data_IF_126306232019
#
_entry.id   IF_126306232019
#
_cell.length_a   1.000
_cell.length_b   1.000
_cell.length_c   1.000
_cell.angle_alpha   90.00
_cell.angle_beta   90.00
_cell.angle_gamma   90.00
#
_symmetry.space_group_name_H-M   'P 1'
#
loop_
_entity.id
_entity.type
_entity.pdbx_description
1 polymer ?
#
# COMPACT_ATOMS: atom_id res chain seq x y z
N UNK A 1 17.36 13.97 4.12
CA UNK A 1 16.50 15.27 3.58
C UNK A 1 14.91 15.00 3.78
N UNK A 2 13.98 15.51 4.04
CA UNK A 2 12.80 15.46 4.64
C UNK A 2 12.33 14.96 3.36
N UNK A 3 10.89 14.14 3.36
CA UNK A 3 10.36 13.94 2.12
C UNK A 3 8.94 14.89 1.85
N UNK A 4 8.94 14.98 1.21
CA UNK A 4 7.87 16.37 0.42
C UNK A 4 7.48 15.56 -0.85
N UNK A 5 6.19 14.39 -0.64
CA UNK A 5 5.41 14.03 -1.48
C UNK A 5 4.50 14.48 -2.12
N UNK A 6 3.95 14.34 -3.28
CA UNK A 6 2.43 14.34 -4.10
C UNK A 6 2.16 13.02 -4.63
N UNK A 7 0.41 12.80 -4.57
CA UNK A 7 0.62 11.57 -5.42
C UNK A 7 -0.74 11.81 -6.67
N UNK A 8 -0.49 11.19 -7.61
CA UNK A 8 -1.54 11.45 -9.01
C UNK A 8 -1.66 10.48 -9.34
N UNK A 9 -2.80 10.58 -10.15
CA UNK A 9 -3.12 9.34 -11.16
C UNK A 9 -1.75 9.39 -12.29
N UNK A 10 -1.58 8.09 -12.85
CA UNK A 10 -0.96 7.93 -13.51
C UNK A 10 -1.76 8.83 -15.62
N UNK A 11 -3.14 8.84 -15.14
CA UNK A 11 -3.40 9.51 -16.28
C UNK A 11 -3.71 11.10 -16.23
N UNK A 12 -3.38 11.60 -14.73
CA UNK A 12 -3.13 13.11 -14.81
C UNK A 12 -1.44 13.79 -15.31
N UNK A 13 -0.62 12.59 -15.52
CA UNK A 13 1.09 12.84 -16.14
C UNK A 13 0.92 14.35 -17.20
N UNK A 14 1.78 14.98 -16.79
CA UNK A 14 1.95 16.74 -17.59
C UNK A 14 2.96 16.97 -17.87
N UNK A 15 3.69 17.29 -18.90
CA UNK A 15 5.22 18.04 -19.09
C UNK A 15 5.31 18.85 -18.42
N UNK A 16 4.66 19.35 -17.67
CA UNK A 16 4.60 20.42 -16.43
C UNK A 16 4.62 20.19 -15.45
N UNK A 17 4.62 18.63 -15.16
CA UNK A 17 4.43 18.44 -13.65
C UNK A 17 6.16 18.53 -12.82
N UNK A 18 7.44 18.18 -13.40
CA UNK A 18 8.49 18.14 -12.96
C UNK A 18 9.18 19.32 -12.83
N UNK A 19 9.23 20.13 -13.87
CA UNK A 19 9.17 21.68 -13.78
C UNK A 19 8.57 22.36 -11.83
N UNK A 20 7.28 22.12 -12.23
CA UNK A 20 6.01 22.63 -10.98
C UNK A 20 6.72 21.81 -9.62
N UNK A 21 6.76 20.29 -9.55
CA UNK A 21 7.26 20.15 -8.20
C UNK A 21 8.72 20.13 -7.93
N UNK A 22 9.84 20.40 -8.67
CA UNK A 22 10.88 21.22 -8.35
C UNK A 22 10.58 23.00 -8.14
N UNK A 23 9.70 23.55 -8.55
CA UNK A 23 9.33 25.29 -7.34
C UNK A 23 8.45 24.69 -6.47
N UNK A 24 7.87 23.98 -6.14
CA UNK A 24 7.35 23.75 -4.83
C UNK A 24 8.16 23.18 -3.78
N UNK A 25 9.32 22.70 -4.28
CA UNK A 25 10.62 21.65 -3.21
C UNK A 25 9.69 20.31 -2.96
N UNK A 26 9.03 19.98 -3.87
CA UNK A 26 8.58 18.46 -3.64
C UNK A 26 9.59 17.68 -4.33
N UNK A 27 10.33 16.45 -3.68
CA UNK A 27 11.23 15.52 -4.25
C UNK A 27 10.90 14.55 -4.26
N UNK A 28 9.13 13.85 -3.88
CA UNK A 28 8.53 12.84 -4.52
C UNK A 28 7.49 12.84 -4.82
N UNK A 29 7.46 12.11 -6.00
CA UNK A 29 6.02 11.89 -6.77
C UNK A 29 5.67 10.48 -6.56
N UNK A 30 4.54 10.49 -6.10
CA UNK A 30 3.66 9.14 -6.00
C UNK A 30 2.93 8.87 -7.21
N UNK A 31 3.02 7.76 -8.09
CA UNK A 31 2.01 7.14 -9.28
C UNK A 31 0.78 6.50 -8.28
N UNK A 32 0.00 6.57 -8.62
CA UNK A 32 -1.67 6.05 -7.79
C UNK A 32 -2.55 5.49 -9.01
N UNK A 33 -2.41 3.85 -9.23
CA UNK A 33 -3.51 4.11 -9.93
C UNK A 33 -4.32 3.69 -9.47
N UNK A 34 -5.45 3.95 -10.25
CA UNK A 34 -7.29 3.92 -9.99
C UNK A 34 -7.09 2.82 -8.76
N UNK A 35 -8.00 2.87 -7.56
CA UNK A 35 -8.22 1.97 -6.36
C UNK A 35 -9.30 1.56 -6.56
N UNK A 36 -9.74 1.04 -5.80
CA UNK A 36 -10.78 0.06 -5.57
C UNK A 36 -11.46 -1.11 -6.70
N UNK A 37 -12.20 -1.54 -7.28
CA UNK A 37 -13.29 -2.63 -8.12
C UNK A 37 -11.98 -2.48 -9.25
N UNK A 38 -11.40 -1.41 -10.08
CA UNK A 38 -11.16 -1.05 -10.87
C UNK A 38 -9.31 -1.33 -10.76
N UNK A 39 -8.59 -1.54 -9.33
CA UNK A 39 -7.18 -1.08 -9.48
C UNK A 39 -6.62 -2.03 -10.39
N UNK A 40 -6.68 -3.75 -10.23
CA UNK A 40 -6.35 -4.85 -11.17
C UNK A 40 -6.41 -4.41 -12.63
N UNK A 41 -6.83 -3.40 -13.36
CA UNK A 41 -6.93 -3.60 -14.41
C UNK A 41 -6.22 -2.04 -14.80
N UNK A 42 -6.25 -0.90 -13.98
CA UNK A 42 -5.82 0.38 -14.10
C UNK A 42 -3.85 -0.18 -13.58
N UNK A 43 -3.82 -0.90 -13.37
CA UNK A 43 -2.40 -1.34 -12.62
C UNK A 43 -2.24 -2.00 -13.64
N UNK A 44 -2.38 -3.12 -14.50
CA UNK A 44 -1.98 -3.73 -15.33
C UNK A 44 -1.67 -2.45 -16.80
N UNK A 45 -2.70 -1.56 -16.73
CA UNK A 45 -2.53 -0.45 -17.70
C UNK A 45 -1.59 -0.05 -16.99
N UNK A 46 -0.92 0.85 -16.11
CA UNK A 46 0.07 1.58 -15.66
C UNK A 46 0.87 0.78 -16.14
N UNK A 47 1.35 -0.76 -15.94
CA UNK A 47 2.93 -1.68 -16.14
C UNK A 47 2.90 -1.25 -17.54
N UNK A 48 1.84 -1.44 -18.51
CA UNK A 48 1.72 -1.34 -20.22
C UNK A 48 2.32 -0.33 -20.30
N UNK A 49 2.13 1.04 -19.49
CA UNK A 49 2.46 2.00 -20.10
C UNK A 49 3.61 2.58 -19.61
N UNK A 50 4.36 1.98 -18.62
CA UNK A 50 5.70 2.12 -17.90
C UNK A 50 6.59 2.61 -19.36
N UNK A 51 6.70 1.64 -20.31
CA UNK A 51 7.51 1.56 -21.27
C UNK A 51 7.67 2.69 -22.32
N UNK A 52 6.65 3.41 -22.26
CA UNK A 52 5.98 4.21 -23.33
C UNK A 52 6.97 5.28 -23.16
N UNK A 53 7.15 5.87 -24.89
CA UNK A 53 8.26 6.80 -24.83
C UNK A 53 7.96 8.11 -23.57
N UNK A 54 6.77 8.31 -23.95
CA UNK A 54 6.38 9.83 -22.84
C UNK A 54 6.39 9.53 -21.75
N UNK A 55 6.12 8.52 -21.19
CA UNK A 55 6.51 7.89 -20.19
C UNK A 55 7.84 7.86 -19.45
N UNK A 56 8.55 7.67 -20.30
CA UNK A 56 10.05 7.23 -20.17
C UNK A 56 10.73 8.50 -19.98
N UNK A 57 10.41 9.94 -21.22
CA UNK A 57 10.93 11.30 -20.97
C UNK A 57 10.65 11.93 -19.77
N UNK A 58 9.14 11.56 -18.95
CA UNK A 58 8.49 12.10 -18.30
C UNK A 58 9.42 11.50 -17.10
N UNK A 59 9.38 10.43 -16.34
CA UNK A 59 10.72 9.74 -15.43
C UNK A 59 12.04 9.72 -15.42
N UNK A 60 12.48 10.19 -16.88
CA UNK A 60 13.90 11.48 -16.78
C UNK A 60 13.89 12.67 -16.75
N UNK A 61 12.72 13.08 -16.83
CA UNK A 61 12.81 14.71 -16.22
C UNK A 61 12.77 14.96 -15.23
N UNK A 62 11.90 13.98 -14.01
CA UNK A 62 11.50 13.96 -12.37
C UNK A 62 13.36 13.24 -11.99
N UNK A 63 13.85 12.44 -12.71
CA UNK A 63 15.43 11.91 -12.51
C UNK A 63 16.05 13.11 -12.68
N UNK A 64 16.27 13.81 -13.14
CA UNK A 64 17.10 15.33 -13.86
C UNK A 64 17.12 16.21 -12.37
N UNK A 65 16.09 16.19 -11.95
CA UNK A 65 15.27 17.32 -11.16
C UNK A 65 15.67 16.79 -9.57
N UNK A 66 15.97 15.54 -9.42
CA UNK A 66 15.65 15.20 -7.98
C UNK A 66 14.80 14.64 -7.49
N UNK A 67 13.84 14.57 -8.16
CA UNK A 67 12.62 14.18 -7.85
C UNK A 67 12.40 12.27 -7.98
N UNK A 68 12.42 11.66 -6.73
CA UNK A 68 12.24 10.21 -6.89
C UNK A 68 10.80 9.82 -7.19
N UNK A 69 10.43 9.14 -7.80
CA UNK A 69 9.44 8.23 -8.01
C UNK A 69 8.48 7.29 -7.47
N UNK A 70 7.71 7.00 -6.67
CA UNK A 70 7.21 5.71 -5.75
C UNK A 70 5.58 5.48 -6.39
N UNK A 71 5.86 4.06 -6.23
CA UNK A 71 4.27 3.36 -6.94
C UNK A 71 3.53 2.73 -5.27
N UNK A 72 2.64 3.89 -5.24
CA UNK A 72 1.66 3.95 -4.52
C UNK A 72 0.47 3.02 -4.66
N UNK A 73 0.07 1.69 -4.45
CA UNK A 73 -1.46 1.12 -5.23
C UNK A 73 -1.86 -0.06 -4.46
N UNK A 74 -2.87 -0.34 -4.46
CA UNK A 74 -3.65 -1.33 -4.44
C UNK A 74 -3.14 -2.76 -5.26
N UNK A 75 -2.68 -3.41 -4.58
CA UNK A 75 -2.08 -4.52 -5.80
C UNK A 75 -2.72 -5.84 -5.39
N UNK A 76 -3.51 -6.21 -4.30
CA UNK A 76 -3.49 -7.20 -3.98
C UNK A 76 -4.25 -8.28 -5.14
N UNK A 77 -5.58 -7.63 -5.60
CA UNK A 77 -6.48 -7.97 -6.65
C UNK A 77 -5.58 -8.17 -8.19
N UNK A 78 -4.67 -7.55 -8.07
CA UNK A 78 -3.92 -7.94 -9.45
C UNK A 78 -2.84 -9.17 -9.19
N UNK A 79 -2.37 -9.37 -7.71
CA UNK A 79 -1.59 -9.96 -7.63
C UNK A 79 -2.13 -11.66 -7.05
N UNK A 80 -3.29 -11.49 -7.08
CA UNK A 80 -4.18 -12.44 -6.58
C UNK A 80 -5.38 -12.11 -7.27
N UNK A 81 -5.24 -12.98 -9.02
CA UNK A 81 -6.36 -12.82 -9.92
C UNK A 81 -7.72 -14.07 -9.52
N UNK A 82 -8.57 -13.35 -9.61
CA UNK A 82 -9.91 -14.16 -9.03
C UNK A 82 -9.77 -15.42 -10.10
N UNK A 83 -9.35 -15.98 -11.11
CA UNK A 83 -9.48 -16.92 -11.70
C UNK A 83 -8.74 -18.00 -11.37
N UNK A 84 -7.90 -18.02 -9.57
CA UNK A 84 -7.31 -19.02 -8.90
C UNK A 84 -7.97 -19.36 -8.41
N UNK A 85 -9.75 -18.77 -7.90
CA UNK A 85 -9.97 -19.27 -7.34
C UNK A 85 -10.83 -20.77 -7.42
N UNK A 86 -11.01 -20.81 -8.53
CA UNK A 86 -11.30 -22.10 -9.11
C UNK A 86 -10.13 -23.33 -8.58
N UNK A 87 -8.61 -23.51 -8.89
CA UNK A 87 -7.56 -24.28 -8.55
C UNK A 87 -7.57 -24.33 -6.49
N UNK A 88 -7.03 -23.00 -6.36
CA UNK A 88 -6.93 -22.56 -4.98
C UNK A 88 -8.00 -21.94 -4.33
N UNK A 89 -8.76 -22.44 -4.14
CA UNK A 89 -10.05 -21.66 -2.83
C UNK A 89 -9.21 -21.52 -2.08
N UNK A 90 -8.51 -21.61 -1.27
CA UNK A 90 -7.73 -21.92 0.36
C UNK A 90 -7.07 -20.61 -0.03
N UNK A 91 -6.86 -19.96 -1.34
CA UNK A 91 -5.94 -18.75 -1.11
C UNK A 91 -6.73 -17.37 -0.87
N UNK A 92 -8.30 -17.45 -1.04
CA UNK A 92 -9.20 -16.80 -0.62
C UNK A 92 -9.67 -16.20 0.50
N UNK A 93 -9.86 -15.09 0.72
CA UNK A 93 -11.01 -14.89 2.15
C UNK A 93 -12.25 -15.90 1.92
N UNK A 94 -12.74 -16.34 3.44
CA UNK A 94 -13.94 -17.37 3.70
C UNK A 94 -14.38 -16.02 4.75
N UNK A 95 -15.62 -15.65 3.88
CA UNK A 95 -16.84 -15.01 4.76
C UNK A 95 -17.45 -16.09 5.86
N UNK A 96 -18.06 -15.17 6.81
CA UNK A 96 -18.91 -15.55 7.93
C UNK A 96 -19.75 -17.26 7.58
N UNK A 97 -20.10 -17.04 6.54
CA UNK A 97 -20.73 -18.38 5.77
C UNK A 97 -19.90 -19.94 5.59
N UNK A 98 -18.61 -18.86 5.98
CA UNK A 98 -18.10 -20.47 5.60
C UNK A 98 -17.44 -20.73 4.16
N UNK A 99 -17.72 -19.85 3.23
CA UNK A 99 -17.58 -19.40 1.49
C UNK A 99 -16.52 -19.01 1.55
N UNK A 100 -15.60 -19.36 -0.04
CA UNK A 100 -14.42 -18.72 0.04
C UNK A 100 -15.25 -17.70 -1.28
N UNK A 101 -14.19 -16.19 -1.55
CA UNK A 101 -14.76 -16.03 -2.37
C UNK A 101 -13.44 -15.14 -3.14
N UNK A 102 -13.76 -14.73 -4.57
CA UNK A 102 -12.71 -13.69 -4.72
C UNK A 102 -12.61 -12.18 -4.90
N UNK A 103 -11.24 -12.35 -3.47
CA UNK A 103 -11.48 -10.92 -2.62
C UNK A 103 -12.59 -10.14 -2.12
N UNK A 104 -12.79 -9.82 -1.08
CA UNK A 104 -11.34 -8.28 -0.97
C UNK A 104 -10.37 -9.68 -0.42
N UNK A 105 -8.85 -8.76 -0.54
CA UNK A 105 -7.89 -9.25 0.09
C UNK A 105 -7.69 -10.70 0.09
N UNK A 106 -7.09 -11.56 0.87
CA UNK A 106 -6.63 -12.77 0.91
C UNK A 106 -6.95 -13.60 2.55
N UNK A 107 -6.65 -14.82 2.35
CA UNK A 107 -6.43 -15.72 3.36
C UNK A 107 -5.18 -15.58 3.78
N UNK A 108 -4.69 -15.18 5.30
CA UNK A 108 -3.84 -14.40 6.17
C UNK A 108 -2.84 -15.50 6.73
N UNK A 109 -3.32 -16.47 6.46
CA UNK A 109 -2.80 -17.63 7.36
C UNK A 109 -2.40 -19.42 6.54
N UNK A 110 -3.18 -19.22 5.42
CA UNK A 110 -2.81 -20.20 4.75
C UNK A 110 -0.80 -20.25 4.19
N UNK A 111 0.08 -21.06 4.22
CA UNK A 111 1.07 -21.29 3.80
C UNK A 111 1.11 -20.71 2.58
N UNK A 112 0.85 -22.06 1.35
CA UNK A 112 1.35 -21.96 0.10
C UNK A 112 0.37 -20.40 -0.60
N UNK A 113 -0.52 -19.51 0.38
CA UNK A 113 -1.19 -18.73 0.24
C UNK A 113 -0.32 -17.41 0.11
N UNK A 114 0.65 -17.24 1.38
CA UNK A 114 1.78 -16.74 1.43
C UNK A 114 2.90 -16.81 0.61
N UNK A 115 3.27 -17.83 0.61
CA UNK A 115 4.02 -18.06 -0.55
C UNK A 115 3.99 -17.55 -1.81
N UNK A 116 2.71 -17.96 -2.13
CA UNK A 116 2.37 -17.64 -3.39
C UNK A 116 2.73 -15.35 -3.35
N UNK A 117 1.68 -15.21 -2.78
CA UNK A 117 2.25 -13.38 -3.01
C UNK A 117 3.50 -13.76 -2.40
N UNK A 118 4.13 -13.61 -2.00
CA UNK A 118 5.52 -13.65 -1.90
C UNK A 118 6.18 -13.70 -3.21
N UNK A 119 5.91 -14.86 -4.13
CA UNK A 119 6.54 -14.74 -5.45
C UNK A 119 6.14 -13.63 -5.93
N UNK A 120 4.69 -13.34 -6.45
CA UNK A 120 4.31 -12.35 -7.22
C UNK A 120 4.33 -10.77 -7.03
N UNK A 121 4.73 -10.49 -5.73
CA UNK A 121 5.68 -8.97 -5.14
C UNK A 121 6.79 -9.34 -5.60
N UNK A 122 7.44 -9.91 -5.72
CA UNK A 122 8.84 -10.24 -6.57
C UNK A 122 8.88 -9.78 -7.71
N UNK A 123 7.51 -10.55 -8.44
CA UNK A 123 7.94 -10.29 -9.80
C UNK A 123 7.39 -8.70 -10.24
N UNK A 124 6.55 -8.32 -8.95
CA UNK A 124 6.30 -6.77 -8.77
C UNK A 124 7.04 -6.17 -9.15
N UNK A 125 7.59 -6.31 -7.62
CA UNK A 125 8.81 -5.30 -7.75
C UNK A 125 10.16 -5.57 -8.56
N UNK A 126 10.28 -6.50 -9.26
CA UNK A 126 11.45 -6.58 -10.59
C UNK A 126 10.53 -5.73 -11.70
N UNK A 127 9.49 -4.91 -12.15
CA UNK A 127 8.77 -4.73 -12.77
C UNK A 127 8.68 -3.26 -12.46
N UNK A 128 9.06 -2.72 -11.45
CA UNK A 128 8.64 -1.61 -11.03
C UNK A 128 9.60 -1.55 -9.90
N UNK A 129 11.32 -1.45 -9.97
CA UNK A 129 12.12 -1.30 -9.31
C UNK A 129 12.35 0.46 -8.28
N UNK A 130 12.11 0.97 -7.34
CA UNK A 130 12.02 1.20 -6.13
C UNK A 130 13.40 2.52 -6.30
N UNK A 131 13.50 3.28 -6.41
CA UNK A 131 14.69 4.31 -6.18
C UNK A 131 14.96 4.47 -4.90
N UNK A 132 13.79 4.45 -4.17
CA UNK A 132 13.79 5.00 -2.88
C UNK A 132 13.82 3.89 -1.90
N UNK A 133 13.69 2.65 -2.37
CA UNK A 133 13.40 1.25 -1.82
C UNK A 133 12.26 1.25 -0.89
N UNK A 134 11.54 2.11 -1.05
CA UNK A 134 10.29 2.26 -0.46
C UNK A 134 8.76 1.18 -1.80
N UNK A 135 8.34 0.70 -1.01
CA UNK A 135 7.11 -0.01 -1.27
C UNK A 135 6.21 -0.01 -1.18
N UNK A 136 4.89 0.65 -1.74
CA UNK A 136 3.38 0.92 -1.60
C UNK A 136 2.74 -0.26 -1.93
N UNK A 137 2.47 -0.92 -1.86
CA UNK A 137 1.97 -2.77 -2.03
C UNK A 137 0.89 -2.77 -1.25
N UNK A 138 0.14 -2.21 -1.28
CA UNK A 138 -1.63 -1.64 -0.82
C UNK A 138 -2.25 -3.13 -0.64
N UNK A 139 -3.04 -3.31 0.11
CA UNK A 139 -4.05 -4.43 0.18
C UNK A 139 -5.17 -4.06 -0.57
N UNK A 140 -6.76 -4.63 -0.48
CA UNK A 140 -7.90 -3.66 -1.14
C UNK A 140 -8.28 -3.00 -0.62
N UNK A 141 -8.96 -1.59 -1.45
CA UNK A 141 -9.41 -0.88 -1.03
C UNK A 141 -10.78 -1.05 -0.08
N UNK A 142 -10.57 -1.72 0.64
CA UNK A 142 -11.80 -2.25 1.05
C UNK A 142 -11.69 -2.06 2.90
N UNK A 143 -13.04 -1.83 3.50
CA UNK A 143 -13.49 -1.81 5.26
C UNK A 143 -13.69 -3.36 5.66
N UNK A 144 -13.27 -4.31 5.18
CA UNK A 144 -13.55 -5.57 5.68
C UNK A 144 -13.10 -6.31 7.14
N UNK A 145 -13.88 -7.45 7.47
CA UNK A 145 -13.08 -7.67 8.86
C UNK A 145 -12.07 -9.03 8.48
N UNK A 146 -11.80 -9.27 6.58
CA UNK A 146 -10.59 -9.82 6.66
C UNK A 146 -11.23 -11.46 6.33
N UNK A 147 -10.23 -12.06 6.33
CA UNK A 147 -10.74 -13.71 6.09
C UNK A 147 -11.19 -14.24 7.77
N UNK A 148 -12.51 -14.76 7.49
CA UNK A 148 -13.13 -15.72 8.88
C UNK A 148 -12.74 -16.68 8.74
N UNK A 149 -11.85 -17.63 8.12
CA UNK A 149 -11.40 -19.17 7.96
C UNK A 149 -11.04 -19.41 9.59
N UNK A 150 -10.97 -20.44 10.13
CA UNK A 150 -10.61 -21.16 11.52
C UNK A 150 -9.85 -20.49 12.36
N UNK A 151 -8.57 -20.44 11.38
CA UNK A 151 -7.00 -19.66 11.83
C UNK A 151 -7.05 -18.75 11.69
N UNK A 152 -7.84 -17.78 10.91
CA UNK A 152 -8.11 -16.22 10.53
C UNK A 152 -8.68 -15.52 11.27
N UNK A 153 -9.85 -16.00 12.08
CA UNK A 153 -11.10 -15.21 12.46
C UNK A 153 -10.57 -14.75 13.90
N UNK A 154 -9.54 -15.38 14.58
CA UNK A 154 -8.84 -15.01 15.82
C UNK A 154 -7.98 -13.52 15.80
N UNK A 155 -8.00 -12.96 14.61
CA UNK A 155 -7.01 -12.34 14.20
C UNK A 155 -7.60 -10.41 13.95
N UNK A 156 -6.92 -9.62 14.27
CA UNK A 156 -7.52 -8.44 13.52
C UNK A 156 -7.41 -8.17 12.35
N UNK A 157 -7.99 -7.46 11.43
CA UNK A 157 -7.48 -6.85 10.19
C UNK A 157 -6.17 -6.54 10.32
N UNK A 158 -5.91 -5.83 11.13
CA UNK A 158 -4.22 -5.53 11.27
C UNK A 158 -3.58 -6.53 11.19
N UNK A 159 -4.04 -7.65 12.36
CA UNK A 159 -2.83 -8.45 12.36
C UNK A 159 -3.00 -9.67 11.30
N UNK A 160 -4.12 -9.57 10.16
CA UNK A 160 -4.46 -10.40 9.23
C UNK A 160 -3.58 -9.84 7.52
N UNK A 161 -3.68 -8.09 7.69
CA UNK A 161 -2.63 -7.23 6.85
C UNK A 161 -1.68 -7.56 7.06
N UNK A 162 -0.57 -7.26 8.48
CA UNK A 162 0.75 -7.40 8.49
C UNK A 162 1.11 -8.59 8.44
N UNK A 163 0.31 -9.96 8.50
CA UNK A 163 0.69 -10.85 7.89
C UNK A 163 1.01 -11.08 6.32
N UNK A 164 0.25 -10.91 5.81
CA UNK A 164 0.30 -10.59 4.15
C UNK A 164 1.37 -9.65 3.88
N UNK A 165 1.55 -8.48 4.27
CA UNK A 165 2.72 -7.80 4.18
C UNK A 165 4.16 -8.33 4.13
N UNK A 166 4.14 -9.28 5.60
CA UNK A 166 5.70 -10.11 6.18
C UNK A 166 6.08 -10.98 4.99
N UNK A 167 4.80 -11.25 4.91
CA UNK A 167 5.15 -12.22 3.12
C UNK A 167 5.53 -11.24 1.80
N UNK A 168 5.04 -10.69 1.49
CA UNK A 168 5.36 -9.84 0.05
C UNK A 168 6.53 -8.80 0.30
N UNK A 169 6.94 -8.33 1.30
CA UNK A 169 8.13 -8.09 1.65
C UNK A 169 9.03 -9.45 1.74
N UNK A 170 9.40 -10.47 2.35
CA UNK A 170 10.22 -11.36 1.97
C UNK A 170 10.11 -11.95 0.38
N UNK A 171 9.15 -11.28 -0.52
CA UNK A 171 9.45 -11.47 -2.06
C UNK A 171 9.93 -10.59 -2.93
N UNK A 172 9.97 -8.77 -1.83
CA UNK A 172 10.33 -7.57 -2.48
C UNK A 172 11.57 -7.56 -2.24
N UNK A 173 12.23 -8.49 -1.02
CA UNK A 173 13.48 -8.27 -0.75
C UNK A 173 14.68 -9.51 -1.52
N UNK A 174 13.80 -10.45 -2.43
CA UNK A 174 14.53 -11.15 -3.21
C UNK A 174 14.86 -10.03 -4.08
N UNK A 175 13.94 -8.78 -4.65
CA UNK A 175 14.30 -8.21 -6.00
C UNK A 175 15.51 -6.90 -5.50
N UNK A 176 14.77 -6.39 -4.37
CA UNK A 176 15.83 -5.43 -3.87
C UNK A 176 15.96 -5.91 -2.61
N UNK A 177 17.41 -5.76 -1.88
CA UNK A 177 17.49 -6.12 -0.78
C UNK A 177 17.05 -5.47 0.26
N UNK A 178 17.49 -3.60 -0.16
CA UNK A 178 17.11 -2.54 1.09
C UNK A 178 15.48 -2.45 1.48
N UNK A 179 14.71 -3.09 0.40
CA UNK A 179 13.15 -3.36 0.18
C UNK A 179 12.94 -3.05 1.33
N UNK A 180 11.89 -1.43 1.77
CA UNK A 180 10.76 -1.43 2.75
C UNK A 180 9.26 -1.32 2.19
N UNK A 181 8.22 -1.74 3.32
CA UNK A 181 6.95 -2.02 2.70
C UNK A 181 6.07 -1.06 3.69
N UNK A 182 4.97 -0.36 2.67
CA UNK A 182 4.65 0.26 3.63
C UNK A 182 3.17 -0.47 4.37
N UNK A 183 3.21 -0.25 5.23
CA UNK A 183 1.83 -0.76 6.42
C UNK A 183 0.81 0.39 6.22
N UNK A 184 0.02 0.26 5.71
CA UNK A 184 -1.15 1.21 5.23
C UNK A 184 -2.14 0.75 6.53
N UNK A 185 -2.18 2.29 7.47
CA UNK A 185 -3.53 2.28 8.21
C UNK A 185 -4.32 3.37 8.08
N UNK A 186 -5.21 2.71 7.49
CA UNK A 186 -6.16 3.18 7.11
C UNK A 186 -7.65 2.35 7.66
N UNK A 187 -8.80 2.92 7.62
CA UNK A 187 -10.01 2.08 8.01
C UNK A 187 -10.23 1.37 8.68
N UNK A 188 -10.49 0.54 8.68
CA UNK A 188 -10.38 -1.21 9.70
C UNK A 188 -8.60 -1.33 10.44
N UNK A 189 -7.64 -1.08 9.37
CA UNK A 189 -6.27 -1.36 10.05
C UNK A 189 -5.89 -0.15 10.76
N UNK A 190 -6.93 0.57 11.16
CA UNK A 190 -6.04 2.17 12.62
C UNK A 190 -5.54 1.80 13.53
N UNK A 191 -6.33 0.34 13.96
CA UNK A 191 -5.51 -0.27 15.30
C UNK A 191 -4.47 -0.71 15.60
N UNK A 192 -3.77 -0.81 16.11
CA UNK A 192 -2.75 -1.95 15.80
C UNK A 192 -2.57 -3.01 15.88
N UNK A 193 -1.88 -3.67 15.45
CA UNK A 193 -1.76 -5.21 15.00
C UNK A 193 -1.40 -5.58 16.49
N UNK A 194 -2.48 -6.81 17.05
CA UNK A 194 -1.93 -7.63 18.59
C UNK A 194 -1.00 -8.60 19.00
N UNK A 195 -1.33 -9.76 17.31
CA UNK A 195 -0.91 -11.14 17.52
C UNK A 195 0.31 -11.30 16.61
N UNK A 196 0.42 -10.55 15.62
CA UNK A 196 1.75 -10.12 14.49
C UNK A 196 2.67 -9.04 14.77
N UNK A 197 4.00 -9.52 14.49
CA UNK A 197 5.05 -8.66 14.34
C UNK A 197 5.47 -8.23 13.00
N UNK A 198 5.71 -6.70 12.98
CA UNK A 198 6.62 -6.66 11.95
C UNK A 198 7.96 -7.06 11.47
N UNK A 199 7.99 -7.96 10.34
CA UNK A 199 8.96 -7.82 9.76
C UNK A 199 10.46 -6.37 9.91
N UNK A 200 11.29 -6.46 10.12
CA UNK A 200 12.58 -5.36 9.80
C UNK A 200 12.03 -4.57 8.61
N UNK A 201 11.84 -3.66 8.14
CA UNK A 201 11.23 -2.83 6.83
C UNK A 201 9.75 -2.52 6.45
N UNK A 202 9.49 -3.35 7.39
CA UNK A 202 7.72 -2.35 7.36
C UNK A 202 7.68 -1.27 7.88
N UNK A 203 6.99 -0.01 7.63
CA UNK A 203 6.96 1.26 7.99
C UNK A 203 5.56 1.81 7.55
N UNK A 204 5.59 2.16 8.73
CA UNK A 204 4.12 2.90 9.08
C UNK A 204 3.32 4.11 7.85
N UNK A 205 2.46 3.70 7.04
CA UNK A 205 2.12 4.67 6.59
C UNK A 205 0.45 5.28 7.15
N UNK A 206 0.15 6.14 7.48
CA UNK A 206 -0.64 6.72 8.31
C UNK A 206 -1.83 7.53 7.40
N UNK A 207 -2.74 6.81 7.09
CA UNK A 207 -4.09 7.53 6.07
C UNK A 207 -5.45 7.97 7.04
N UNK A 208 -5.18 9.55 7.32
CA UNK A 208 -6.44 9.75 8.55
C UNK A 208 -7.48 10.41 7.48
N UNK A 209 -8.18 9.38 6.68
CA UNK A 209 -9.10 9.78 5.33
C UNK A 209 -10.28 10.26 5.89
N UNK A 210 -10.82 10.10 7.26
CA UNK A 210 -11.75 10.37 8.10
C UNK A 210 -11.67 11.65 8.97
N UNK A 211 -10.74 12.35 8.73
CA UNK A 211 -9.85 13.65 9.28
C UNK A 211 -11.15 14.59 8.69
N UNK A 212 -11.53 16.08 9.36
CA UNK A 212 -12.03 17.49 9.07
C UNK A 212 -10.60 17.71 8.27
N UNK A 213 -10.71 18.26 6.85
CA UNK A 213 -9.45 18.66 5.74
C UNK A 213 -10.05 20.40 6.21
N UNK A 214 -10.91 20.87 6.88
CA UNK A 214 -10.93 22.18 6.84
C UNK A 214 -10.06 22.33 8.27
N UNK A 215 -9.49 21.86 8.68
CA UNK A 215 -8.67 21.83 10.10
C UNK A 215 -7.41 21.42 10.33
N UNK A 216 -6.30 21.78 11.29
CA UNK A 216 -5.29 20.81 10.66
C UNK A 216 -5.51 19.38 11.65
N UNK A 217 -4.58 18.43 11.37
CA UNK A 217 -5.18 17.21 11.94
C UNK A 217 -4.57 17.43 13.40
N UNK A 218 -3.74 18.20 13.68
CA UNK A 218 -3.02 18.23 15.12
C UNK A 218 -4.22 19.35 15.77
N UNK A 219 -5.49 19.89 15.60
CA UNK A 219 -6.61 20.64 16.67
C UNK A 219 -6.98 19.45 16.87
N UNK A 220 -6.59 20.37 18.32
CA UNK A 220 -7.23 19.33 19.54
C UNK A 220 -8.73 19.56 19.72
N UNK A 221 -9.62 20.70 19.49
CA UNK A 221 -10.82 21.25 19.72
C UNK A 221 -11.66 20.57 18.22
N UNK A 222 -10.93 19.72 17.51
CA UNK A 222 -12.16 19.09 16.14
C UNK A 222 -11.78 17.88 16.70
N UNK A 223 -13.17 17.31 17.46
CA UNK A 223 -13.45 16.03 18.22
C UNK A 223 -13.38 15.30 16.57
N UNK A 224 -13.61 15.04 15.48
CA UNK A 224 -13.01 14.29 14.54
C UNK A 224 -11.79 13.84 13.89
N UNK A 225 -11.05 15.29 14.16
CA UNK A 225 -9.22 14.94 14.16
C UNK A 225 -9.18 14.31 14.72
N UNK A 226 -9.23 14.25 16.34
CA UNK A 226 -9.14 13.79 17.65
C UNK A 226 -8.99 12.59 17.75
N UNK A 227 -10.31 12.20 17.37
CA UNK A 227 -10.75 10.83 16.98
C UNK A 227 -10.05 9.94 15.77
N UNK A 228 -9.85 10.41 14.91
CA UNK A 228 -8.99 10.27 13.79
C UNK A 228 -7.45 9.92 14.48
N UNK A 229 -6.65 10.53 14.66
CA UNK A 229 -5.56 10.27 15.35
C UNK A 229 -5.55 9.77 16.63
N UNK A 230 -6.64 9.14 17.46
CA UNK A 230 -6.60 8.73 18.79
C UNK A 230 -5.23 7.12 18.42
N UNK A 231 -5.19 6.53 17.64
CA UNK A 231 -4.43 5.30 17.68
C UNK A 231 -3.02 5.82 16.84
N UNK A 232 -2.76 7.48 16.63
CA UNK A 232 -1.26 7.37 15.84
C UNK A 232 -0.08 7.09 16.90
N UNK A 233 -0.42 7.90 18.33
CA UNK A 233 0.95 7.02 19.21
C UNK A 233 1.33 5.78 19.42
N UNK A 234 0.18 4.85 19.20
CA UNK A 234 0.03 3.33 19.63
C UNK A 234 0.87 2.89 18.38
N UNK A 235 0.57 3.17 17.11
CA UNK A 235 0.92 3.03 15.91
C UNK A 235 2.38 3.44 15.72
N UNK A 236 2.81 4.44 16.39
CA UNK A 236 4.41 4.98 16.04
C UNK A 236 5.21 4.04 16.84
N UNK A 237 4.57 4.12 18.09
CA UNK A 237 5.29 2.98 19.55
C UNK A 237 5.39 1.53 18.65
N UNK A 238 4.53 1.16 17.62
CA UNK A 238 4.37 -0.50 17.17
C UNK A 238 5.83 -0.45 15.94
N UNK A 239 5.07 0.48 15.10
CA UNK A 239 5.92 0.40 13.77
C UNK A 239 7.49 1.23 13.88
N UNK A 240 7.33 2.28 15.41
CA UNK A 240 8.71 3.01 15.15
C UNK A 240 8.41 4.33 14.11
N UNK A 241 9.12 5.42 14.57
CA UNK A 241 8.72 7.10 13.68
C UNK A 241 9.98 7.48 12.56
N UNK A 242 11.15 5.91 12.89
CA UNK A 242 12.37 6.76 11.88
C UNK A 242 11.32 6.21 10.33
N UNK A 243 10.53 5.93 9.68
CA UNK A 243 10.25 5.45 8.27
C UNK A 243 9.07 5.81 8.44
N UNK A 244 8.10 6.17 9.35
CA UNK A 244 6.92 6.93 9.49
C UNK A 244 6.25 7.89 8.53
N UNK A 245 5.63 7.76 7.77
CA UNK A 245 4.81 9.05 6.75
C UNK A 245 3.32 8.54 7.06
N UNK A 246 2.86 9.99 6.67
CA UNK A 246 1.66 10.41 6.81
C UNK A 246 0.72 10.41 5.17
N UNK A 247 -0.18 9.68 4.49
CA UNK A 247 -0.88 9.89 3.30
C UNK A 247 -2.12 10.68 3.58
N UNK A 248 -1.41 11.99 3.44
CA UNK A 248 -2.54 12.93 3.48
C UNK A 248 -3.97 13.22 2.03
N UNK A 249 -4.97 13.80 2.11
CA UNK A 249 -6.00 13.89 1.16
C UNK A 249 -6.32 15.22 0.75
N UNK A 250 -6.47 15.82 0.08
CA UNK A 250 -6.42 17.03 -0.04
C UNK A 250 -7.97 17.62 -1.12
#
# INVERSE_FOLDING_TARGET
MERRGIIIHPEDISPLWPQRLHQAGINVLGLHPVGGAGAPASLRAALANRDHPDMQRFLRALDRLGIAVEYEMHTLGYLLPPELLVRHPEFFPMDSGGLRRSGPNMCATHPDALDYIAGQSYRLARQLPSQTHRYYFWLDDTATAGCQCPQCRGLSPSDQQLRILNAMLAGIRQADPRGMLAYLAYVSTLMPPVATRPSDGIFLEYAPIQRDFHRPLADGRCEKNVKERAQLPALLGFFGVQHAQVLEYW
#
